data_IF_551702909258
#
_entry.id   IF_551702909258
#
_cell.length_a   1.000
_cell.length_b   1.000
_cell.length_c   1.000
_cell.angle_alpha   90.00
_cell.angle_beta   90.00
_cell.angle_gamma   90.00
#
_symmetry.space_group_name_H-M   'P 1'
#
loop_
_entity.id
_entity.type
_entity.pdbx_description
1 polymer ?
#
# COMPACT_ATOMS: atom_id res chain seq x y z
N UNK A 1 -7.79 62.46 -33.63
CA UNK A 1 -8.81 62.55 -32.19
C UNK A 1 -9.47 61.18 -32.03
N UNK A 2 -9.27 60.41 -31.27
CA UNK A 2 -10.29 59.06 -31.16
C UNK A 2 -10.18 58.13 -31.85
N UNK A 3 -9.07 57.11 -31.54
CA UNK A 3 -8.82 55.58 -32.18
C UNK A 3 -9.26 54.60 -31.28
N UNK A 4 -10.74 54.02 -31.16
CA UNK A 4 -10.86 52.97 -29.92
C UNK A 4 -11.63 51.54 -30.77
N UNK A 5 -10.75 50.63 -30.71
CA UNK A 5 -11.74 49.16 -30.50
C UNK A 5 -11.32 48.38 -31.90
N UNK A 6 -10.00 48.06 -31.67
CA UNK A 6 -10.25 46.56 -32.02
C UNK A 6 -9.34 45.85 -31.14
N UNK A 7 -9.39 44.59 -30.65
CA UNK A 7 -8.71 43.76 -29.91
C UNK A 7 -8.14 43.97 -28.29
N UNK A 8 -9.34 43.66 -27.96
CA UNK A 8 -9.72 43.08 -26.41
C UNK A 8 -9.42 41.51 -26.04
N UNK A 9 -8.03 41.41 -27.00
CA UNK A 9 -8.17 39.89 -27.13
C UNK A 9 -6.50 39.58 -27.12
N UNK A 10 -5.89 40.36 -26.37
CA UNK A 10 -4.20 40.28 -25.88
C UNK A 10 -4.29 39.46 -23.89
N UNK A 11 -5.33 39.29 -23.26
CA UNK A 11 -5.43 38.56 -22.38
C UNK A 11 -5.19 37.00 -22.39
N UNK A 12 -4.63 36.26 -23.31
CA UNK A 12 -4.48 35.19 -22.52
C UNK A 12 -3.25 33.93 -23.32
N UNK A 13 -2.01 35.14 -23.32
CA UNK A 13 -0.80 34.68 -23.33
C UNK A 13 0.41 34.93 -22.41
N UNK A 14 0.29 34.11 -21.09
CA UNK A 14 1.43 34.20 -20.34
C UNK A 14 1.17 33.40 -19.34
N UNK A 15 0.40 32.55 -19.00
CA UNK A 15 0.11 31.96 -18.09
C UNK A 15 0.84 30.24 -18.42
N UNK A 16 2.12 30.61 -18.30
CA UNK A 16 3.10 29.57 -18.00
C UNK A 16 2.60 28.57 -17.73
N UNK A 17 2.10 26.96 -18.19
CA UNK A 17 2.04 25.89 -17.97
C UNK A 17 2.96 25.11 -16.90
N UNK A 18 2.64 25.89 -15.90
CA UNK A 18 3.04 24.63 -14.92
C UNK A 18 2.68 23.30 -15.01
N UNK A 19 3.92 22.68 -15.41
CA UNK A 19 3.98 21.21 -15.87
C UNK A 19 2.47 20.61 -13.94
N UNK A 20 1.21 20.43 -14.77
CA UNK A 20 0.08 19.84 -13.65
C UNK A 20 1.39 18.87 -12.90
N UNK A 21 1.68 18.98 -11.73
CA UNK A 21 2.51 17.53 -11.09
C UNK A 21 1.44 16.46 -10.66
N UNK A 22 1.93 15.67 -11.88
CA UNK A 22 1.20 14.40 -11.97
C UNK A 22 0.31 14.07 -10.47
N UNK A 23 -0.12 14.10 -10.06
CA UNK A 23 -0.76 14.05 -9.12
C UNK A 23 -0.73 12.40 -8.39
N UNK A 24 -0.18 12.40 -8.60
CA UNK A 24 0.82 10.37 -8.09
C UNK A 24 -0.03 10.26 -6.86
N UNK A 25 -1.65 9.76 -7.18
CA UNK A 25 -2.51 8.92 -6.28
C UNK A 25 -1.46 8.12 -5.27
N UNK A 26 -2.32 8.46 -4.27
CA UNK A 26 -1.74 7.67 -2.60
C UNK A 26 -2.26 6.18 -3.28
N UNK A 27 -0.73 5.79 -2.79
CA UNK A 27 -0.65 4.08 -2.59
C UNK A 27 -1.39 3.45 -1.66
N UNK A 28 -2.28 2.93 -2.15
CA UNK A 28 -3.50 2.03 -1.36
C UNK A 28 -2.54 0.93 -1.10
N UNK A 29 -2.62 0.88 0.50
CA UNK A 29 -2.67 -0.51 1.50
C UNK A 29 -3.48 -0.58 1.96
N UNK A 30 -3.97 -1.93 1.45
CA UNK A 30 -4.97 -2.62 2.12
C UNK A 30 -4.36 -3.64 3.32
N UNK A 31 -5.32 -3.44 4.35
CA UNK A 31 -4.95 -4.19 5.53
C UNK A 31 -6.30 -5.58 5.13
N UNK A 32 -5.60 -7.00 5.34
CA UNK A 32 -6.53 -8.02 5.46
C UNK A 32 -6.28 -8.90 6.36
N UNK A 33 -7.46 -8.95 7.42
CA UNK A 33 -7.38 -9.80 8.54
C UNK A 33 -7.64 -10.97 8.73
N UNK A 34 -7.10 -11.61 9.20
CA UNK A 34 -6.71 -13.18 9.47
C UNK A 34 -6.51 -13.15 11.54
N UNK A 35 -7.77 -13.11 11.97
CA UNK A 35 -7.77 -13.74 13.31
C UNK A 35 -7.73 -12.52 13.95
N UNK A 36 -7.73 -10.97 13.57
CA UNK A 36 -7.49 -9.61 14.26
C UNK A 36 -9.07 -9.09 14.08
N UNK A 37 -9.31 -8.20 15.10
CA UNK A 37 -10.46 -7.97 15.29
C UNK A 37 -10.10 -6.20 14.35
N UNK A 38 -11.70 -5.66 13.92
CA UNK A 38 -11.42 -4.52 12.73
C UNK A 38 -11.18 -3.66 14.02
N UNK A 39 -12.18 -3.46 15.23
CA UNK A 39 -12.05 -2.07 15.86
C UNK A 39 -10.29 -2.25 16.46
N UNK A 40 -9.70 -3.08 17.05
CA UNK A 40 -8.35 -2.91 16.95
C UNK A 40 -7.28 -2.74 16.26
N UNK A 41 -7.57 -3.23 14.59
CA UNK A 41 -6.89 -2.78 14.10
C UNK A 41 -7.39 -1.45 13.35
N UNK A 42 -8.76 -0.69 13.67
CA UNK A 42 -8.93 0.79 13.08
C UNK A 42 -8.43 1.61 14.21
N UNK A 43 -7.90 1.59 15.33
CA UNK A 43 -7.26 1.96 16.41
C UNK A 43 -6.00 2.39 15.75
N UNK A 44 -5.55 1.74 15.10
CA UNK A 44 -3.78 1.80 14.53
C UNK A 44 -3.57 2.69 13.20
N UNK A 45 -4.61 2.68 12.37
CA UNK A 45 -4.61 2.87 11.45
C UNK A 45 -4.40 4.78 11.10
N UNK A 46 -5.19 5.61 12.05
CA UNK A 46 -4.21 7.10 12.30
C UNK A 46 -2.58 7.19 12.67
N UNK A 47 -1.90 5.94 12.98
CA UNK A 47 -0.81 6.15 13.79
C UNK A 47 0.28 5.68 12.44
N UNK A 48 -0.20 4.99 11.37
CA UNK A 48 0.89 4.43 10.53
C UNK A 48 1.22 5.25 9.72
N UNK A 49 2.49 4.98 8.91
CA UNK A 49 2.98 6.10 8.08
C UNK A 49 1.92 6.63 6.60
N UNK A 50 2.05 7.99 6.68
CA UNK A 50 1.20 8.55 5.71
C UNK A 50 2.35 9.20 4.09
N UNK A 51 3.36 9.55 4.82
CA UNK A 51 4.23 10.04 4.40
C UNK A 51 4.02 10.85 3.35
N UNK A 52 3.57 12.13 4.32
CA UNK A 52 2.87 13.60 3.95
C UNK A 52 1.70 13.25 2.37
N UNK A 53 0.97 12.09 3.11
CA UNK A 53 -0.42 11.69 2.06
C UNK A 53 0.20 10.88 0.48
N UNK A 54 1.54 10.44 0.64
CA UNK A 54 1.65 9.33 -0.36
C UNK A 54 1.43 8.07 0.28
N UNK A 55 0.85 7.62 1.05
CA UNK A 55 0.38 6.37 1.57
C UNK A 55 -0.95 6.39 2.31
N UNK A 56 -1.72 5.76 1.87
CA UNK A 56 -3.38 5.79 2.62
C UNK A 56 -3.57 4.02 3.18
N UNK A 57 -4.30 4.16 4.37
CA UNK A 57 -4.15 2.85 4.51
C UNK A 57 -5.67 2.48 5.06
N UNK A 58 -6.45 1.43 4.86
CA UNK A 58 -7.39 1.12 4.90
C UNK A 58 -7.70 -0.67 4.98
N UNK A 59 -8.76 -0.98 5.93
CA UNK A 59 -9.18 -2.85 6.19
C UNK A 59 -9.62 -2.76 5.09
N UNK A 60 -8.99 -3.83 4.45
CA UNK A 60 -9.48 -4.54 2.91
C UNK A 60 -10.34 -5.35 3.01
N UNK A 61 -11.73 -5.11 3.13
CA UNK A 61 -13.45 -5.84 3.15
C UNK A 61 -13.09 -6.96 2.36
N UNK A 62 -12.76 -6.47 1.01
CA UNK A 62 -13.04 -7.28 -0.37
C UNK A 62 -11.98 -8.26 -0.23
N UNK A 63 -12.34 -9.50 -0.93
CA UNK A 63 -11.21 -10.06 -1.32
C UNK A 63 -10.05 -9.82 -2.13
N UNK A 64 -10.51 -8.72 -3.03
CA UNK A 64 -9.55 -8.70 -4.35
C UNK A 64 -9.29 -7.06 -4.05
N UNK A 65 -9.57 -6.56 -2.39
CA UNK A 65 -9.06 -5.25 -2.06
C UNK A 65 -8.94 -3.91 -3.22
N UNK A 66 -10.11 -3.76 -3.82
CA UNK A 66 -10.54 -3.42 -5.03
C UNK A 66 -9.67 -1.83 -4.85
N UNK A 67 -8.46 -2.09 -5.84
CA UNK A 67 -7.52 -0.59 -6.07
C UNK A 67 -6.16 -0.58 -5.01
N UNK A 68 -6.17 -1.41 -4.36
CA UNK A 68 -5.30 -1.42 -3.48
C UNK A 68 -3.47 -1.71 -4.45
N UNK A 69 -3.04 -1.02 -3.78
CA UNK A 69 -1.62 -1.31 -4.83
C UNK A 69 -0.62 -2.32 -4.03
N UNK A 70 -1.15 -2.60 -2.61
CA UNK A 70 -0.40 -3.37 -2.05
C UNK A 70 -1.32 -3.91 -0.97
N UNK A 71 -1.21 -5.39 -0.62
CA UNK A 71 -2.16 -5.65 -0.03
C UNK A 71 -0.99 -6.35 1.22
N UNK A 72 -1.86 -5.91 2.47
CA UNK A 72 -1.00 -6.72 3.77
C UNK A 72 -1.77 -7.56 4.38
N UNK A 73 -1.60 -8.64 4.46
CA UNK A 73 -2.58 -10.16 5.66
C UNK A 73 -1.86 -10.03 6.83
N UNK A 74 -2.55 -9.18 7.68
CA UNK A 74 -2.33 -9.37 9.19
C UNK A 74 -2.98 -10.48 9.86
N UNK A 75 -2.08 -11.51 9.95
CA UNK A 75 -1.92 -12.76 10.43
C UNK A 75 -2.29 -13.26 12.19
N UNK A 76 -2.98 -13.44 13.14
CA UNK A 76 -2.75 -14.13 14.13
C UNK A 76 -3.01 -15.40 14.49
N UNK A 77 -1.88 -15.80 14.77
CA UNK A 77 -2.03 -17.37 15.06
C UNK A 77 -3.43 -17.52 15.69
N UNK A 78 -3.71 -18.89 15.61
CA UNK A 78 -5.02 -19.41 16.04
C UNK A 78 -4.54 -20.00 17.25
N UNK A 79 -5.76 -19.76 18.55
CA UNK A 79 -5.18 -20.12 19.71
C UNK A 79 -4.44 -21.40 20.12
N UNK A 80 -3.89 -21.44 21.16
CA UNK A 80 -3.24 -22.97 21.55
C UNK A 80 -4.45 -23.82 21.26
N UNK A 81 -5.48 -23.66 21.43
CA UNK A 81 -6.24 -24.79 21.84
C UNK A 81 -6.48 -25.33 21.08
N UNK A 82 -6.46 -24.91 20.08
CA UNK A 82 -6.78 -25.21 18.65
C UNK A 82 -5.78 -26.31 17.65
N UNK A 83 -4.56 -26.29 19.03
CA UNK A 83 -3.42 -27.43 18.59
C UNK A 83 -2.00 -26.21 17.77
N UNK A 84 -1.14 -27.26 17.26
CA UNK A 84 0.29 -26.61 16.85
C UNK A 84 -0.28 -25.80 14.98
N UNK A 85 -1.66 -26.07 14.58
CA UNK A 85 -1.67 -25.24 13.42
C UNK A 85 -2.91 -24.52 13.36
N UNK A 86 -1.87 -23.87 12.78
CA UNK A 86 -2.69 -22.02 12.06
C UNK A 86 -3.47 -21.95 10.91
N UNK A 87 -4.94 -21.85 10.86
CA UNK A 87 -5.65 -22.25 10.57
C UNK A 87 -5.99 -20.57 9.32
N UNK A 88 -5.88 -19.09 9.92
CA UNK A 88 -5.65 -17.92 9.81
C UNK A 88 -4.24 -18.44 9.04
N UNK A 89 -2.94 -18.69 9.32
CA UNK A 89 -2.02 -18.92 7.90
C UNK A 89 -2.53 -19.82 7.04
N UNK A 90 -3.10 -20.88 6.90
CA UNK A 90 -3.69 -21.21 5.50
C UNK A 90 -4.32 -20.57 5.00
N UNK A 91 -5.26 -19.41 5.37
CA UNK A 91 -6.38 -18.48 4.87
C UNK A 91 -5.83 -17.25 4.03
N UNK A 92 -4.34 -17.16 5.09
CA UNK A 92 -3.71 -15.51 3.90
C UNK A 92 -2.92 -16.55 3.42
N UNK A 93 -2.10 -17.31 3.16
CA UNK A 93 -1.22 -17.54 2.22
C UNK A 93 -2.51 -18.44 0.88
N UNK A 94 -3.33 -19.11 0.84
CA UNK A 94 -4.04 -19.23 -0.21
C UNK A 94 -4.85 -18.03 -1.08
N UNK A 95 -5.04 -16.97 0.18
CA UNK A 95 -5.01 -15.79 -0.69
C UNK A 95 -4.13 -14.91 -1.60
N UNK A 96 -3.10 -14.99 -0.56
CA UNK A 96 -1.74 -14.06 -1.27
C UNK A 96 -1.64 -15.49 -2.51
N UNK A 97 -1.72 -16.72 -2.56
CA UNK A 97 -1.14 -17.55 -3.95
C UNK A 97 -2.23 -17.34 -5.29
N UNK A 98 -3.67 -16.65 -4.41
CA UNK A 98 -4.73 -16.69 -5.85
C UNK A 98 -4.46 -15.06 -6.10
N UNK A 99 -3.88 -14.53 -5.69
CA UNK A 99 -3.35 -12.87 -5.88
C UNK A 99 -1.94 -12.87 -6.73
N UNK A 100 -1.76 -14.03 -7.18
CA UNK A 100 -0.40 -14.16 -7.63
C UNK A 100 -0.22 -13.55 -9.02
N UNK A 101 -1.28 -13.54 -9.73
CA UNK A 101 -1.28 -12.37 -11.03
C UNK A 101 -2.07 -11.16 -11.06
N UNK A 102 -2.63 -10.95 -9.88
CA UNK A 102 -2.43 -9.31 -9.74
C UNK A 102 -1.18 -8.29 -9.61
N UNK A 103 -1.37 -7.14 -10.27
CA UNK A 103 -0.38 -6.28 -10.54
C UNK A 103 -0.24 -5.61 -8.96
N UNK A 104 -0.25 -6.35 -8.16
CA UNK A 104 -0.23 -6.05 -6.81
C UNK A 104 1.10 -6.50 -6.15
N UNK A 105 1.48 -5.55 -4.94
CA UNK A 105 2.23 -6.56 -3.35
C UNK A 105 1.03 -7.12 -2.92
N UNK A 106 1.73 -8.34 -2.11
CA UNK A 106 1.05 -9.39 -1.67
C UNK A 106 1.91 -9.36 -0.43
N UNK A 107 1.75 -9.27 1.07
CA UNK A 107 3.02 -9.59 2.20
C UNK A 107 1.60 -9.95 2.76
N UNK A 108 2.34 -10.66 4.14
CA UNK A 108 1.86 -10.95 5.25
C UNK A 108 3.09 -10.98 6.35
N UNK A 109 1.98 -10.05 7.49
CA UNK A 109 2.52 -9.95 8.75
C UNK A 109 1.91 -10.74 9.90
N UNK A 110 2.86 -11.46 10.68
CA UNK A 110 2.68 -12.49 11.30
C UNK A 110 2.80 -12.21 12.69
N UNK A 111 1.61 -12.26 13.87
CA UNK A 111 1.64 -12.37 15.10
C UNK A 111 1.43 -14.02 15.53
N UNK A 112 2.73 -14.25 16.10
CA UNK A 112 2.26 -15.50 17.12
C UNK A 112 3.66 -16.45 17.10
N UNK A 113 3.51 -17.96 17.15
CA UNK A 113 4.77 -18.68 17.10
C UNK A 113 5.33 -19.36 16.14
N UNK A 114 6.78 -19.02 15.57
CA UNK A 114 7.11 -19.46 14.33
C UNK A 114 6.99 -20.67 14.07
N UNK A 115 6.88 -21.82 15.06
CA UNK A 115 6.36 -22.62 14.49
C UNK A 115 5.30 -23.75 14.06
N UNK A 116 4.81 -22.31 14.18
CA UNK A 116 3.13 -22.56 13.69
C UNK A 116 3.15 -21.52 12.18
N UNK A 117 3.87 -21.24 11.47
CA UNK A 117 3.79 -20.88 10.18
C UNK A 117 3.87 -21.96 9.00
N UNK A 118 3.22 -21.86 8.30
CA UNK A 118 3.09 -22.55 7.03
C UNK A 118 4.71 -23.22 6.70
N UNK A 119 4.89 -24.41 6.11
CA UNK A 119 6.25 -24.54 5.59
C UNK A 119 6.69 -23.85 4.45
N UNK A 120 5.33 -23.96 3.60
CA UNK A 120 5.23 -23.12 2.35
C UNK A 120 4.95 -22.53 2.29
N UNK A 121 5.43 -20.70 1.97
CA UNK A 121 4.67 -19.55 1.82
C UNK A 121 5.11 -18.81 0.78
N UNK A 122 3.57 -18.32 0.21
CA UNK A 122 3.70 -17.24 -1.22
C UNK A 122 3.77 -16.41 -0.64
N UNK A 123 4.54 -15.55 -1.70
CA UNK A 123 4.31 -13.99 -1.25
C UNK A 123 5.58 -13.53 -0.30
N UNK A 124 5.90 -12.51 0.29
CA UNK A 124 6.75 -11.79 1.30
C UNK A 124 5.78 -12.19 2.83
N UNK A 125 6.49 -12.74 3.50
CA UNK A 125 6.37 -12.86 5.21
C UNK A 125 7.14 -12.47 6.22
N UNK A 126 6.48 -11.75 6.46
CA UNK A 126 7.27 -10.92 8.04
C UNK A 126 6.71 -11.41 9.34
N UNK A 127 7.01 -11.29 10.59
CA UNK A 127 7.19 -11.96 11.67
C UNK A 127 7.01 -10.24 12.74
N UNK A 128 6.34 -10.41 13.24
CA UNK A 128 6.41 -9.40 14.47
C UNK A 128 6.94 -9.40 15.50
N UNK A 129 7.47 -10.68 15.58
CA UNK A 129 8.02 -11.42 17.11
C UNK A 129 8.03 -11.20 18.26
N UNK A 130 8.43 -10.75 19.35
CA UNK A 130 7.66 -10.11 20.94
C UNK A 130 7.25 -8.55 20.59
N UNK A 131 7.53 -7.82 19.14
CA UNK A 131 6.89 -6.68 19.35
C UNK A 131 5.35 -6.29 18.89
N UNK A 132 4.63 -5.63 19.65
CA UNK A 132 3.26 -4.97 19.39
C UNK A 132 2.89 -4.93 17.34
N UNK A 133 2.16 -5.44 17.22
CA UNK A 133 1.45 -5.45 15.39
C UNK A 133 1.63 -4.26 14.56
N UNK A 134 1.07 -3.14 15.65
CA UNK A 134 1.16 -1.78 15.48
C UNK A 134 2.66 -1.35 14.54
N UNK A 135 2.92 -1.37 16.03
CA UNK A 135 5.08 -1.48 15.67
C UNK A 135 5.63 -2.45 14.87
N UNK A 136 5.42 -3.32 14.44
CA UNK A 136 5.36 -4.33 13.33
C UNK A 136 5.39 -4.04 12.02
N UNK A 137 4.02 -3.08 11.80
CA UNK A 137 3.41 -2.85 10.65
C UNK A 137 4.39 -1.35 10.48
N UNK A 138 4.03 -0.33 11.54
CA UNK A 138 4.95 0.53 11.05
C UNK A 138 6.60 0.43 10.92
N UNK A 139 7.28 -0.77 11.07
CA UNK A 139 8.56 -1.52 10.40
C UNK A 139 8.65 -1.75 9.40
N UNK A 140 7.75 -2.61 8.97
CA UNK A 140 7.24 -3.26 7.96
C UNK A 140 7.25 -1.98 6.58
N UNK A 141 6.44 -0.82 6.87
CA UNK A 141 6.47 0.85 5.88
C UNK A 141 7.55 1.17 5.90
N UNK A 142 8.45 1.37 6.82
CA UNK A 142 9.79 2.21 6.84
C UNK A 142 10.72 0.96 5.92
N UNK A 143 10.49 0.06 6.35
CA UNK A 143 11.85 -0.69 5.64
C UNK A 143 11.61 -1.25 4.27
N UNK A 144 10.31 -1.70 3.95
CA UNK A 144 10.02 -2.22 3.09
C UNK A 144 8.83 -1.57 1.70
N UNK A 145 7.62 -1.18 2.74
CA UNK A 145 6.91 -0.02 1.42
C UNK A 145 7.43 1.28 1.03
N UNK A 146 8.09 2.16 1.66
CA UNK A 146 8.40 3.94 1.66
C UNK A 146 9.72 3.20 0.64
N UNK A 147 10.87 2.31 0.84
CA UNK A 147 11.48 2.45 -0.28
C UNK A 147 11.50 1.81 -1.66
N UNK A 148 10.79 0.68 -1.67
CA UNK A 148 9.74 0.70 -3.40
C UNK A 148 8.85 1.42 -3.41
N UNK A 149 7.93 2.29 -2.92
CA UNK A 149 7.54 3.35 -3.50
C UNK A 149 8.37 4.64 -3.91
N UNK A 150 9.22 5.02 -3.39
CA UNK A 150 9.96 5.87 -3.85
C UNK A 150 10.78 5.50 -5.20
N UNK A 151 11.16 3.90 -5.14
CA UNK A 151 11.92 3.62 -6.33
C UNK A 151 10.72 3.14 -7.62
N UNK A 152 9.61 2.94 -7.44
CA UNK A 152 8.59 3.06 -8.55
C UNK A 152 8.59 4.00 -9.19
N UNK A 153 8.45 5.57 -8.16
CA UNK A 153 8.19 6.77 -8.63
C UNK A 153 9.29 7.52 -9.35
N UNK A 154 10.83 7.14 -8.89
CA UNK A 154 12.18 6.78 -9.18
C UNK A 154 12.03 6.60 -10.76
N UNK A 155 11.71 5.38 -11.42
CA UNK A 155 11.60 4.79 -12.49
C UNK A 155 10.45 5.43 -13.61
N UNK A 156 9.04 5.90 -12.70
CA UNK A 156 8.11 6.45 -13.39
C UNK A 156 8.58 7.62 -14.09
N UNK A 157 9.23 8.55 -13.07
CA UNK A 157 9.90 9.93 -13.84
C UNK A 157 10.53 9.63 -14.43
N UNK A 158 11.81 8.54 -14.68
CA UNK A 158 12.67 8.60 -16.13
C UNK A 158 11.69 8.02 -17.22
N UNK A 159 10.82 7.42 -16.74
CA UNK A 159 9.88 7.27 -18.07
C UNK A 159 9.27 7.74 -18.59
N UNK A 160 9.04 8.80 -17.94
CA UNK A 160 8.61 10.13 -18.75
C UNK A 160 9.27 10.78 -19.03
N UNK A 161 10.27 11.40 -18.87
CA UNK A 161 11.49 12.16 -19.34
C UNK A 161 11.60 11.34 -20.72
N UNK A 162 11.57 10.03 -21.14
CA UNK A 162 12.29 9.51 -22.16
C UNK A 162 11.21 9.99 -23.45
N UNK A 163 9.95 10.26 -23.21
CA UNK A 163 8.50 10.29 -24.43
C UNK A 163 8.70 11.66 -25.33
N UNK A 164 9.36 12.59 -25.14
CA UNK A 164 9.28 13.16 -25.78
C UNK A 164 9.64 13.55 -27.46
N UNK A 165 9.14 12.55 -28.49
CA UNK A 165 9.64 13.14 -29.82
C UNK A 165 9.25 14.92 -30.02
N UNK A 166 10.57 15.16 -30.53
CA UNK A 166 10.77 16.40 -31.69
C UNK A 166 9.79 16.46 -32.27
#
# INVERSE_FOLDING_TARGET
MRNLNSNALEIAARRGSQPVRADSAALRIGLRLWGFVESEVNTWIPNLPTLDGLLSWEIARQRDGDGAGMMIHLVKSSSNALGSFCWNCVGANEAIRASANAARVEAALFSGDERRLPAVRSGLWAMAGTRPVETALHTLAHAVIVPRLMHERARQKVGAVRVAPR
#
